data_IF_366224828986
#
_entry.id   IF_366224828986
#
_cell.length_a   1.000
_cell.length_b   1.000
_cell.length_c   1.000
_cell.angle_alpha   90.00
_cell.angle_beta   90.00
_cell.angle_gamma   90.00
#
_symmetry.space_group_name_H-M   'P 1'
#
loop_
_entity.id
_entity.type
_entity.pdbx_description
1 polymer ?
#
# COMPACT_ATOMS: atom_id res chain seq x y z
N UNK A 1 -12.86 -19.29 -9.11
CA UNK A 1 -11.94 -18.65 -8.74
C UNK A 1 -11.08 -18.11 -9.84
N UNK A 2 -11.54 -18.52 -11.12
CA UNK A 2 -10.98 -18.13 -12.08
C UNK A 2 -11.37 -17.02 -13.18
N UNK A 3 -12.44 -15.99 -12.74
CA UNK A 3 -13.57 -15.46 -13.26
C UNK A 3 -13.45 -14.66 -13.95
N UNK A 4 -12.20 -13.83 -13.39
CA UNK A 4 -11.28 -12.42 -13.67
C UNK A 4 -10.51 -12.86 -14.61
N UNK A 5 -9.60 -13.84 -14.71
CA UNK A 5 -8.58 -14.27 -15.51
C UNK A 5 -9.38 -13.82 -17.07
N UNK A 6 -10.47 -14.37 -17.42
CA UNK A 6 -10.13 -14.29 -19.09
C UNK A 6 -10.50 -12.24 -19.57
N UNK A 7 -10.37 -11.68 -18.44
CA UNK A 7 -11.03 -10.25 -18.62
C UNK A 7 -10.04 -9.41 -18.45
N UNK A 8 -8.91 -9.41 -17.33
CA UNK A 8 -8.40 -8.48 -16.60
C UNK A 8 -6.92 -8.82 -17.01
N UNK A 9 -6.14 -7.81 -16.71
CA UNK A 9 -4.40 -7.97 -17.12
C UNK A 9 -3.91 -7.88 -15.63
N UNK A 10 -4.74 -7.58 -14.73
CA UNK A 10 -4.14 -7.14 -13.35
C UNK A 10 -4.88 -7.80 -12.58
N UNK A 11 -4.21 -8.96 -11.63
CA UNK A 11 -5.12 -8.50 -10.11
C UNK A 11 -5.10 -7.89 -9.38
N UNK A 12 -5.78 -6.88 -8.97
CA UNK A 12 -5.86 -6.26 -7.88
C UNK A 12 -6.81 -6.48 -6.45
N UNK A 13 -6.12 -6.34 -5.30
CA UNK A 13 -6.57 -6.51 -4.09
C UNK A 13 -6.32 -5.82 -3.15
N UNK A 14 -7.23 -5.63 -2.01
CA UNK A 14 -7.36 -5.01 -0.33
C UNK A 14 -7.28 -6.18 0.48
N UNK A 15 -5.76 -6.05 1.20
CA UNK A 15 -5.29 -7.04 1.87
C UNK A 15 -4.77 -5.87 3.36
N UNK A 16 -5.53 -6.42 4.50
CA UNK A 16 -4.70 -5.67 5.37
C UNK A 16 -4.83 -6.59 6.70
N UNK A 17 -4.26 -8.06 5.96
CA UNK A 17 -3.65 -9.00 7.13
C UNK A 17 -2.53 -9.16 6.93
N UNK A 18 -2.15 -10.16 5.56
CA UNK A 18 -0.87 -10.76 5.31
C UNK A 18 -0.54 -10.47 3.14
N UNK A 19 -0.87 -9.07 2.98
CA UNK A 19 -0.55 -8.64 1.48
C UNK A 19 0.37 -9.26 1.25
N UNK A 20 1.83 -9.52 1.45
CA UNK A 20 3.05 -9.93 1.13
C UNK A 20 2.25 -11.35 0.85
N UNK A 21 2.10 -12.29 1.92
CA UNK A 21 2.22 -14.09 1.23
C UNK A 21 1.13 -13.83 0.48
N UNK A 22 -0.21 -12.79 0.80
CA UNK A 22 -1.15 -13.21 -0.54
C UNK A 22 -1.02 -12.98 -1.68
N UNK A 23 -0.72 -11.99 -1.84
CA UNK A 23 -0.21 -11.42 -3.48
C UNK A 23 1.04 -12.23 -4.30
N UNK A 24 2.16 -13.00 -2.95
CA UNK A 24 2.93 -13.72 -4.15
C UNK A 24 2.31 -15.43 -4.03
N UNK A 25 1.22 -15.77 -3.19
CA UNK A 25 0.38 -16.89 -3.69
C UNK A 25 -0.53 -16.87 -5.00
N UNK A 26 -1.15 -15.92 -4.94
CA UNK A 26 -2.14 -15.54 -6.46
C UNK A 26 -1.43 -15.36 -7.45
N UNK A 27 -0.18 -14.59 -7.32
CA UNK A 27 0.78 -14.55 -8.78
C UNK A 27 1.42 -16.13 -9.23
N UNK A 28 1.79 -16.78 -7.92
CA UNK A 28 2.07 -18.13 -8.44
C UNK A 28 1.31 -19.48 -8.99
N UNK A 29 -0.14 -18.90 -8.57
CA UNK A 29 -1.10 -19.73 -8.89
C UNK A 29 -2.06 -18.99 -10.16
N UNK A 30 -1.58 -17.82 -10.50
CA UNK A 30 -2.53 -17.72 -11.68
C UNK A 30 -1.98 -17.10 -13.12
N UNK A 31 -0.18 -16.79 -12.44
CA UNK A 31 0.62 -16.20 -13.54
C UNK A 31 0.32 -15.19 -13.84
N UNK A 32 -0.63 -14.46 -13.31
CA UNK A 32 -1.34 -12.97 -13.43
C UNK A 32 -0.34 -11.72 -12.61
N UNK A 33 0.16 -10.72 -13.39
CA UNK A 33 0.25 -9.04 -12.14
C UNK A 33 -0.56 -9.23 -11.19
N UNK A 34 -0.23 -8.73 -10.02
CA UNK A 34 -1.17 -8.53 -9.25
C UNK A 34 -0.50 -6.92 -8.60
N UNK A 35 -1.53 -6.48 -7.74
CA UNK A 35 -1.67 -5.00 -7.25
C UNK A 35 -2.49 -5.31 -6.14
N UNK A 36 -1.39 -4.77 -4.82
CA UNK A 36 -1.59 -4.10 -3.82
C UNK A 36 -2.77 -2.89 -4.03
N UNK A 37 -4.30 -3.24 -4.34
CA UNK A 37 -4.97 -1.84 -4.26
C UNK A 37 -5.00 -1.23 -3.19
N UNK A 38 -4.95 -1.83 -1.72
CA UNK A 38 -5.79 -1.38 -0.97
C UNK A 38 -4.85 -2.07 0.94
N UNK A 39 -4.13 -1.60 1.30
CA UNK A 39 -3.62 -1.77 2.23
C UNK A 39 -3.35 -0.62 3.84
N UNK A 40 -3.15 -0.80 4.79
CA UNK A 40 -2.20 -0.20 5.23
C UNK A 40 -2.31 -0.90 7.07
N UNK A 41 -1.76 -0.06 7.88
CA UNK A 41 -2.04 -0.99 9.27
C UNK A 41 -2.73 0.11 10.21
N UNK A 42 -3.94 -0.64 10.17
CA UNK A 42 -4.83 0.23 10.50
C UNK A 42 -5.06 -0.12 11.98
N UNK A 43 -5.54 1.00 12.91
CA UNK A 43 -5.68 0.74 14.05
C UNK A 43 -7.42 1.12 13.79
N UNK A 44 -8.11 0.10 13.84
CA UNK A 44 -9.94 0.09 13.56
C UNK A 44 -10.72 0.41 15.13
N UNK A 45 -10.04 1.00 15.98
CA UNK A 45 -10.37 1.25 17.33
C UNK A 45 -9.87 2.85 17.45
N UNK A 46 -10.35 4.12 16.23
CA UNK A 46 -9.97 5.45 16.39
C UNK A 46 -11.07 5.96 17.63
N UNK A 47 -10.60 6.21 18.44
CA UNK A 47 -11.73 7.22 19.42
C UNK A 47 -12.16 8.24 18.58
N UNK A 48 -13.65 8.21 18.90
CA UNK A 48 -14.49 9.50 18.75
C UNK A 48 -13.81 11.18 18.44
N UNK A 49 -12.96 11.71 17.84
CA UNK A 49 -12.86 13.18 17.94
C UNK A 49 -11.44 12.85 17.44
N UNK A 50 -10.61 11.50 17.36
CA UNK A 50 -9.15 11.67 17.15
C UNK A 50 -8.64 10.83 16.02
N UNK A 51 -8.02 11.27 15.23
CA UNK A 51 -7.03 11.20 14.27
C UNK A 51 -5.99 9.73 14.30
N UNK A 52 -5.43 9.00 13.87
CA UNK A 52 -4.71 8.10 14.02
C UNK A 52 -3.58 8.55 12.49
N UNK A 53 -2.35 8.45 13.23
CA UNK A 53 -1.33 8.64 12.11
C UNK A 53 -1.47 7.61 11.09
N UNK A 54 -0.83 7.35 9.79
CA UNK A 54 -0.23 5.95 9.07
C UNK A 54 0.76 5.76 9.61
N UNK A 55 1.03 4.51 9.32
CA UNK A 55 1.94 3.99 9.62
C UNK A 55 3.04 4.16 8.71
N UNK A 56 4.30 5.11 8.26
CA UNK A 56 5.42 5.12 7.23
C UNK A 56 6.34 4.15 7.24
N UNK A 57 6.45 3.57 8.80
CA UNK A 57 7.60 2.45 8.85
C UNK A 57 6.97 1.19 7.94
N UNK A 58 5.68 0.86 8.35
CA UNK A 58 5.71 -0.56 7.72
C UNK A 58 5.07 -0.21 6.11
N UNK A 59 4.36 1.17 6.14
CA UNK A 59 4.63 0.97 4.41
C UNK A 59 5.50 0.98 3.30
N UNK A 60 6.76 1.29 4.33
CA UNK A 60 8.25 0.92 3.96
C UNK A 60 8.36 -0.57 3.74
N UNK A 61 8.29 -0.96 4.99
CA UNK A 61 8.55 -2.74 4.42
C UNK A 61 7.86 -3.58 4.02
N UNK A 62 6.57 -2.64 3.52
CA UNK A 62 5.78 -3.58 2.81
C UNK A 62 6.39 -3.26 1.38
N UNK A 63 6.03 -1.85 1.12
CA UNK A 63 6.18 -1.75 -0.23
C UNK A 63 7.87 -2.43 -0.58
N UNK A 64 9.03 -2.77 0.24
CA UNK A 64 10.04 -3.48 0.08
C UNK A 64 9.73 -4.72 0.05
N UNK A 65 9.32 -5.39 0.76
CA UNK A 65 8.65 -7.18 0.76
C UNK A 65 8.10 -7.03 -0.78
N UNK A 66 7.12 -6.38 -0.82
CA UNK A 66 6.34 -6.63 -2.36
C UNK A 66 7.14 -6.32 -3.22
N UNK A 67 8.06 -5.23 -3.64
CA UNK A 67 8.82 -5.72 -4.48
C UNK A 67 9.67 -6.85 -4.91
N UNK A 68 10.36 -7.73 -3.48
CA UNK A 68 10.79 -8.98 -3.81
C UNK A 68 9.83 -10.07 -4.92
N UNK A 69 8.67 -9.61 -4.57
CA UNK A 69 7.40 -10.36 -5.92
C UNK A 69 7.69 -9.44 -7.00
N UNK A 70 8.03 -10.83 -7.60
CA UNK A 70 8.76 -10.56 -9.13
C UNK A 70 6.89 -9.86 -10.19
N UNK A 71 6.18 -10.74 -9.42
CA UNK A 71 4.48 -10.30 -10.21
C UNK A 71 3.54 -9.49 -9.56
N UNK A 72 4.42 -8.54 -8.42
CA UNK A 72 3.74 -7.29 -7.74
C UNK A 72 4.29 -6.54 -8.01
N UNK A 73 3.34 -5.32 -8.95
CA UNK A 73 3.26 -4.53 -9.88
C UNK A 73 3.06 -3.22 -8.97
N UNK A 74 3.41 -3.25 -7.67
CA UNK A 74 2.85 -1.87 -7.24
C UNK A 74 1.77 -2.05 -5.70
N UNK A 75 1.27 -0.83 -4.82
CA UNK A 75 0.81 -0.63 -4.21
C UNK A 75 0.22 0.75 -3.54
N UNK A 76 -0.47 0.53 -3.62
CA UNK A 76 -1.42 2.05 -3.17
C UNK A 76 -1.78 2.04 -1.54
N UNK A 77 -1.42 3.36 -0.66
CA UNK A 77 -1.91 2.90 0.63
C UNK A 77 -3.45 3.16 1.26
N UNK A 78 -4.04 2.42 1.59
CA UNK A 78 -5.76 2.27 2.46
C UNK A 78 -5.54 3.60 3.82
N UNK A 79 -4.40 5.03 3.65
CA UNK A 79 -4.72 5.91 4.77
C UNK A 79 -5.18 7.00 4.84
N UNK A 80 -6.37 7.33 3.81
CA UNK A 80 -6.33 8.66 2.47
C UNK A 80 -5.45 9.64 2.49
N UNK A 81 -5.83 10.39 1.51
CA UNK A 81 -5.28 11.83 1.25
C UNK A 81 -4.87 12.54 2.48
N UNK A 82 -6.04 13.35 2.28
CA UNK A 82 -6.35 14.30 3.30
C UNK A 82 -6.83 13.41 4.99
N UNK A 83 -6.70 14.69 5.63
CA UNK A 83 -7.35 13.83 7.04
C UNK A 83 -9.12 14.24 6.93
N UNK A 84 -9.52 13.49 7.04
CA UNK A 84 -11.34 13.40 7.55
C UNK A 84 -12.13 13.15 8.28
N UNK A 85 -13.06 13.00 8.78
CA UNK A 85 -13.94 12.79 10.21
C UNK A 85 -14.50 10.95 9.71
N UNK A 86 -14.39 10.95 8.51
CA UNK A 86 -14.91 9.51 8.23
C UNK A 86 -13.84 8.35 8.48
N UNK A 87 -12.45 9.12 7.77
CA UNK A 87 -11.60 7.54 7.58
C UNK A 87 -10.92 8.10 8.85
N UNK A 88 -10.57 9.28 9.59
CA UNK A 88 -10.22 9.11 10.62
C UNK A 88 -8.36 9.45 10.39
N UNK A 89 -7.81 9.53 9.58
CA UNK A 89 -6.41 9.03 8.67
C UNK A 89 -6.07 10.46 7.97
N UNK A 90 -5.04 10.70 7.34
CA UNK A 90 -4.80 11.11 6.22
C UNK A 90 -3.28 11.51 6.17
N UNK A 91 -2.55 11.75 5.14
CA UNK A 91 -0.83 11.68 4.94
C UNK A 91 -0.63 13.88 5.23
N UNK A 92 -2.16 14.24 4.66
CA UNK A 92 -1.79 15.71 4.77
C UNK A 92 -3.01 16.53 5.57
N UNK A 93 -2.96 17.19 6.21
CA UNK A 93 -3.94 17.62 7.31
C UNK A 93 -4.78 18.94 6.77
N UNK A 94 -5.73 19.52 7.02
CA UNK A 94 -6.40 20.53 6.46
C UNK A 94 -6.20 21.57 5.32
N UNK A 95 -4.95 21.94 6.36
CA UNK A 95 -4.16 23.20 5.54
C UNK A 95 -3.13 22.63 4.77
N UNK A 96 -3.15 21.23 4.39
CA UNK A 96 -2.12 20.59 3.76
C UNK A 96 -0.55 20.38 4.20
N UNK A 97 -0.45 20.66 5.35
CA UNK A 97 0.61 20.18 5.94
C UNK A 97 0.80 18.62 5.64
N UNK A 98 1.79 18.17 5.36
CA UNK A 98 2.25 16.37 5.89
C UNK A 98 2.58 16.18 7.05
N UNK A 99 1.92 15.39 7.58
CA UNK A 99 2.54 14.11 8.19
C UNK A 99 4.00 13.81 8.64
N UNK A 100 4.78 14.82 8.43
CA UNK A 100 6.47 14.04 8.15
C UNK A 100 6.82 13.22 8.74
N UNK A 101 6.61 12.65 9.85
CA UNK A 101 7.11 12.10 10.62
C UNK A 101 6.39 10.47 9.86
N UNK A 102 5.39 11.03 9.12
CA UNK A 102 5.14 9.08 8.57
C UNK A 102 5.29 9.26 6.89
N UNK A 103 5.22 10.00 6.34
CA UNK A 103 5.45 11.13 4.87
C UNK A 103 7.08 10.92 4.43
N UNK A 104 7.73 10.86 5.37
CA UNK A 104 9.21 11.53 5.02
C UNK A 104 10.05 9.17 4.57
N UNK A 105 9.70 8.87 5.88
CA UNK A 105 10.39 7.01 5.45
C UNK A 105 9.12 6.49 4.12
N UNK A 106 8.06 6.77 3.97
CA UNK A 106 7.10 6.85 2.57
C UNK A 106 7.82 6.64 1.34
N UNK A 107 8.31 8.57 1.65
CA UNK A 107 9.05 9.15 0.48
C UNK A 107 10.31 8.11 0.32
N UNK A 108 11.44 8.22 1.20
CA UNK A 108 12.51 7.33 1.28
C UNK A 108 12.36 6.15 0.66
N UNK A 109 11.60 5.07 0.60
CA UNK A 109 11.02 3.95 0.23
C UNK A 109 10.43 3.96 -1.04
N UNK A 110 10.08 5.30 -1.22
CA UNK A 110 9.49 5.56 -2.94
C UNK A 110 10.59 5.78 -3.70
N UNK A 111 11.63 6.22 -3.25
CA UNK A 111 12.31 6.78 -4.05
C UNK A 111 13.60 5.48 -4.31
N UNK A 112 13.82 4.91 -3.25
CA UNK A 112 14.79 3.81 -3.54
C UNK A 112 13.87 2.85 -4.40
N UNK A 113 12.99 2.41 -4.17
CA UNK A 113 12.16 1.33 -5.18
C UNK A 113 12.30 1.87 -6.48
N UNK A 114 12.14 3.01 -6.82
CA UNK A 114 11.54 3.70 -8.25
C UNK A 114 13.23 3.99 -8.78
N UNK A 115 14.42 3.93 -7.73
CA UNK A 115 15.95 3.59 -8.89
C UNK A 115 16.17 2.39 -9.24
N UNK A 116 15.44 1.29 -8.59
CA UNK A 116 15.79 0.31 -8.66
C UNK A 116 15.11 -0.18 -9.78
N UNK A 117 13.94 -0.02 -9.95
CA UNK A 117 13.16 -0.15 -10.88
C UNK A 117 13.36 0.16 -12.71
N UNK A 118 14.39 1.51 -12.73
CA UNK A 118 14.92 2.46 -13.17
C UNK A 118 16.19 1.44 -14.20
N UNK A 119 16.86 0.74 -13.02
CA UNK A 119 18.08 0.55 -13.08
C UNK A 119 17.79 -1.37 -13.86
N UNK A 120 16.65 -2.10 -13.48
CA UNK A 120 16.50 -2.96 -14.20
C UNK A 120 15.83 -2.89 -15.22
N UNK A 121 15.39 -1.69 -16.22
CA UNK A 121 15.10 -1.32 -17.81
C UNK A 121 16.04 -0.71 -18.06
#
# INVERSE_FOLDING_TARGET
MNAALPYVDVLSFQDFRDPIKNLDDWHKKTGEPVLLADSAKIKWQTQPGEFTPNDGHWYADTLHSLFQNPGCIGFHLCGAYQRNKARRYGLIDERENPDTENVDPMKAANLEIAKKVKEDF
#
